data_IF_092195369184
#
_entry.id   IF_092195369184
#
_cell.length_a   1.000
_cell.length_b   1.000
_cell.length_c   1.000
_cell.angle_alpha   90.00
_cell.angle_beta   90.00
_cell.angle_gamma   90.00
#
_symmetry.space_group_name_H-M   'P 1'
#
loop_
_entity.id
_entity.type
_entity.pdbx_description
1 polymer ?
#
# COMPACT_ATOMS: atom_id res chain seq x y z
N UNK A 1 -20.38 -8.72 10.39
CA UNK A 1 -20.86 -7.07 10.33
C UNK A 1 -19.58 -6.39 9.12
N UNK A 2 -19.41 -5.79 8.36
CA UNK A 2 -18.98 -5.20 7.46
C UNK A 2 -17.83 -4.18 8.28
N UNK A 3 -16.58 -4.81 8.54
CA UNK A 3 -15.94 -3.20 9.12
C UNK A 3 -15.69 -2.04 7.96
N UNK A 4 -15.64 -0.81 8.05
CA UNK A 4 -15.56 0.37 7.19
C UNK A 4 -13.97 0.32 7.07
N UNK A 5 -14.17 0.34 5.80
CA UNK A 5 -12.58 0.62 5.40
C UNK A 5 -11.85 1.87 5.50
N UNK A 6 -10.76 2.01 6.16
CA UNK A 6 -10.36 3.55 6.10
C UNK A 6 -9.72 4.16 5.28
N UNK A 7 -10.48 5.45 4.82
CA UNK A 7 -10.29 6.57 4.11
C UNK A 7 -10.13 6.40 2.62
N UNK A 8 -9.41 7.15 1.56
CA UNK A 8 -9.18 6.60 0.19
C UNK A 8 -8.39 5.33 0.23
N UNK A 9 -8.32 4.96 -0.86
CA UNK A 9 -7.16 3.63 -0.63
C UNK A 9 -5.87 4.68 -1.03
N UNK A 10 -5.17 4.21 -0.12
CA UNK A 10 -3.44 4.82 -0.17
C UNK A 10 -2.38 4.47 -1.30
N UNK A 11 -1.84 4.95 -1.68
CA UNK A 11 -0.75 4.58 -2.54
C UNK A 11 0.60 4.00 -2.40
N UNK A 12 1.59 3.58 -2.61
CA UNK A 12 2.71 3.50 -2.13
C UNK A 12 3.44 4.51 -3.08
N UNK A 13 3.37 5.52 -3.73
CA UNK A 13 4.01 6.32 -4.30
C UNK A 13 4.09 7.43 -2.64
N UNK A 14 2.85 7.74 -1.99
CA UNK A 14 2.74 9.03 -1.32
C UNK A 14 3.16 8.31 0.17
N UNK A 15 3.21 6.95 0.55
CA UNK A 15 3.29 6.38 1.82
C UNK A 15 4.31 5.41 2.10
N UNK A 16 5.37 4.71 1.10
CA UNK A 16 6.27 3.72 1.31
C UNK A 16 7.52 4.34 1.49
N UNK A 17 8.20 3.87 2.32
CA UNK A 17 9.83 4.43 2.40
C UNK A 17 10.67 3.03 1.68
N UNK A 18 10.02 1.65 1.01
CA UNK A 18 10.57 1.08 0.51
C UNK A 18 9.74 -0.06 -0.08
N UNK A 19 10.10 -1.61 -0.45
CA UNK A 19 9.28 -2.65 -1.28
C UNK A 19 8.40 -2.67 -0.23
N UNK A 20 7.06 -2.94 -0.25
CA UNK A 20 6.43 -4.59 0.14
C UNK A 20 6.85 -5.55 -0.31
N UNK A 21 6.64 -6.67 1.31
CA UNK A 21 7.10 -7.93 0.69
C UNK A 21 6.52 -8.84 1.63
N UNK A 22 5.98 -9.60 0.97
CA UNK A 22 5.29 -11.04 1.13
C UNK A 22 5.57 -11.34 2.61
N UNK A 23 5.07 -11.83 3.38
CA UNK A 23 5.19 -12.41 4.52
C UNK A 23 4.52 -13.47 4.86
N UNK A 24 4.36 -14.19 6.11
CA UNK A 24 2.97 -15.05 6.52
C UNK A 24 3.10 -14.69 8.21
N UNK A 25 1.56 -14.82 8.72
CA UNK A 25 1.88 -14.27 9.71
C UNK A 25 1.68 -15.18 10.63
N UNK A 26 2.99 -14.53 11.85
CA UNK A 26 3.32 -15.57 13.23
C UNK A 26 2.11 -15.68 14.17
N UNK A 27 1.77 -14.68 14.05
CA UNK A 27 0.17 -14.63 14.93
C UNK A 27 -0.88 -13.97 14.37
N UNK A 28 -2.11 -13.95 15.12
CA UNK A 28 -3.18 -13.48 14.42
C UNK A 28 -3.03 -11.76 14.07
N UNK A 29 -2.94 -11.23 13.06
CA UNK A 29 -3.15 -10.02 12.60
C UNK A 29 -3.99 -9.39 12.54
N UNK A 30 -3.95 -7.85 12.38
CA UNK A 30 -4.99 -7.20 11.58
C UNK A 30 -4.28 -6.17 10.77
N UNK A 31 -5.21 -6.92 9.39
CA UNK A 31 -5.00 -5.73 8.47
C UNK A 31 -5.03 -4.62 8.58
N UNK A 32 -4.61 -3.37 8.08
CA UNK A 32 -4.06 -2.26 8.57
C UNK A 32 -5.02 -1.30 8.28
N UNK A 33 -5.98 -1.72 6.56
CA UNK A 33 -6.86 -1.29 5.83
C UNK A 33 -8.13 -1.53 6.54
N UNK A 34 -8.68 -2.37 5.82
CA UNK A 34 -10.01 -3.07 6.20
C UNK A 34 -9.86 -3.30 7.89
N UNK A 35 -9.09 -3.65 8.31
CA UNK A 35 -9.77 -4.32 9.90
C UNK A 35 -9.93 -5.57 10.15
N UNK A 36 -10.02 -6.15 9.06
CA UNK A 36 -9.96 -7.67 9.23
C UNK A 36 -9.24 -8.58 9.67
N UNK A 37 -9.46 -9.31 10.45
CA UNK A 37 -8.38 -10.61 11.17
C UNK A 37 -7.81 -11.43 9.73
N UNK A 38 -5.97 -11.47 9.68
CA UNK A 38 -5.37 -12.41 9.03
C UNK A 38 -4.78 -13.43 10.23
N UNK A 39 -5.63 -14.50 10.29
CA UNK A 39 -5.39 -15.45 10.59
C UNK A 39 -3.93 -16.30 10.58
N UNK A 40 -3.41 -16.73 11.73
CA UNK A 40 -1.94 -17.36 11.70
C UNK A 40 -1.86 -18.30 10.65
N UNK A 41 -0.86 -18.31 10.33
CA UNK A 41 -0.10 -18.97 8.62
C UNK A 41 -0.36 -18.73 7.48
N UNK A 42 -1.04 -17.53 7.75
CA UNK A 42 -1.86 -16.86 6.43
C UNK A 42 -0.89 -15.80 5.56
N UNK A 43 -0.78 -15.62 4.34
CA UNK A 43 -0.28 -15.29 3.48
C UNK A 43 -0.73 -13.74 3.64
N UNK A 44 0.30 -12.61 4.09
CA UNK A 44 -0.03 -11.04 4.21
C UNK A 44 1.14 -10.79 3.34
N UNK A 45 0.98 -9.15 3.36
CA UNK A 45 2.04 -8.31 2.81
C UNK A 45 2.45 -7.01 3.83
N UNK A 46 3.78 -6.76 4.68
CA UNK A 46 3.87 -5.79 4.82
C UNK A 46 4.85 -4.66 4.06
N UNK A 47 4.45 -3.48 3.90
CA UNK A 47 4.44 -2.36 3.47
C UNK A 47 5.24 -1.52 4.64
N UNK A 48 6.83 -1.49 4.45
CA UNK A 48 7.68 -0.40 5.08
C UNK A 48 7.42 0.84 5.30
N UNK A 49 6.99 1.64 6.65
CA UNK A 49 7.14 2.92 7.07
C UNK A 49 7.76 3.36 7.79
N UNK A 50 8.78 4.41 6.94
CA UNK A 50 9.89 5.03 7.92
C UNK A 50 9.00 5.68 9.39
N UNK A 51 9.19 5.32 10.32
CA UNK A 51 8.47 6.57 11.14
C UNK A 51 9.62 6.82 12.62
N UNK A 52 10.23 8.10 12.53
CA UNK A 52 11.05 8.37 13.59
C UNK A 52 12.21 7.74 14.35
N UNK A 53 13.05 7.06 13.23
CA UNK A 53 14.09 6.25 13.40
C UNK A 53 13.82 4.72 13.53
N UNK A 54 12.56 4.09 13.25
CA UNK A 54 12.78 2.97 13.29
C UNK A 54 11.66 2.52 12.36
N UNK A 55 11.82 1.50 11.22
CA UNK A 55 10.91 0.96 10.65
C UNK A 55 9.55 -0.03 11.03
N UNK A 56 8.03 0.44 11.14
CA UNK A 56 7.15 0.18 11.52
C UNK A 56 6.19 -0.74 10.18
N UNK A 57 6.57 -1.97 9.97
CA UNK A 57 6.12 -2.54 9.02
C UNK A 57 4.03 -2.61 9.11
N UNK A 58 3.38 -2.07 8.02
CA UNK A 58 2.19 -2.48 7.88
C UNK A 58 1.92 -3.27 7.42
N UNK A 59 0.96 -4.77 8.31
CA UNK A 59 0.54 -5.14 7.93
C UNK A 59 -0.95 -5.52 7.06
N UNK A 60 -1.16 -5.48 5.71
CA UNK A 60 -1.99 -5.92 4.45
C UNK A 60 -2.59 -7.12 4.33
N UNK A 61 -3.77 -7.15 3.83
CA UNK A 61 -4.27 -8.92 3.38
C UNK A 61 -3.69 -8.62 1.85
N UNK A 62 -4.11 -9.44 1.28
CA UNK A 62 -4.12 -9.91 -0.34
C UNK A 62 -4.60 -8.58 -1.02
N UNK A 63 -5.86 -8.32 -1.00
CA UNK A 63 -6.88 -7.87 -1.13
C UNK A 63 -6.60 -6.49 -1.00
N UNK A 64 -6.34 -6.16 -0.11
CA UNK A 64 -6.11 -4.47 0.53
C UNK A 64 -4.58 -4.24 -0.08
N UNK A 65 -3.45 -4.99 -0.57
CA UNK A 65 -2.51 -4.72 -1.33
C UNK A 65 -3.00 -4.44 -2.27
N UNK A 66 -3.71 -5.28 -3.39
CA UNK A 66 -4.24 -5.34 -4.59
C UNK A 66 -4.72 -3.84 -4.87
N UNK A 67 -5.26 -3.70 -4.39
CA UNK A 67 -6.61 -2.39 -4.40
C UNK A 67 -5.08 -1.05 -4.37
N UNK A 68 -4.25 -1.57 -3.64
CA UNK A 68 -3.19 -0.15 -3.27
C UNK A 68 -2.49 -0.27 -4.48
N UNK A 69 -1.76 -1.32 -4.68
CA UNK A 69 -1.36 -1.15 -6.26
C UNK A 69 -2.08 -1.08 -7.40
N UNK A 70 -3.65 -1.41 -7.70
CA UNK A 70 -4.51 -0.70 -8.88
C UNK A 70 -3.91 1.52 -8.42
N UNK A 71 -4.14 1.62 -7.30
CA UNK A 71 -4.48 2.96 -6.88
C UNK A 71 -2.83 3.65 -7.46
N UNK A 72 -1.61 3.08 -7.15
CA UNK A 72 -0.34 3.22 -7.08
C UNK A 72 -0.23 3.23 -8.95
N UNK A 73 -0.51 2.18 -9.76
CA UNK A 73 -0.30 2.16 -10.99
C UNK A 73 -1.48 3.26 -11.32
N UNK A 74 -2.72 3.57 -10.96
CA UNK A 74 -3.16 4.95 -11.76
C UNK A 74 -2.44 6.58 -11.55
N UNK A 75 -2.36 6.23 -10.21
CA UNK A 75 -1.52 7.85 -10.23
C UNK A 75 -0.04 7.98 -10.12
N UNK A 76 1.00 6.74 -11.15
CA UNK A 76 1.90 6.52 -11.81
C UNK A 76 1.63 6.83 -13.41
N UNK A 77 0.65 6.55 -13.64
CA UNK A 77 0.13 6.97 -14.48
C UNK A 77 -0.29 8.16 -15.23
N UNK A 78 -0.60 8.65 -14.25
CA UNK A 78 -1.36 10.51 -14.17
C UNK A 78 -0.11 11.08 -14.31
N UNK A 79 0.79 10.90 -13.51
CA UNK A 79 2.48 11.75 -13.43
C UNK A 79 3.38 11.36 -14.34
N UNK A 80 3.23 10.12 -15.39
CA UNK A 80 3.42 10.10 -16.87
C UNK A 80 3.19 11.06 -17.50
N UNK A 81 1.29 10.80 -17.67
CA UNK A 81 1.03 12.08 -18.51
C UNK A 81 1.37 13.25 -18.15
N UNK A 82 1.41 13.28 -17.15
CA UNK A 82 1.49 15.00 -16.98
C UNK A 82 3.47 15.14 -17.59
N UNK A 83 4.22 14.44 -17.24
CA UNK A 83 5.78 14.60 -17.37
C UNK A 83 5.55 14.77 -18.95
N UNK A 84 5.14 13.84 -19.90
CA UNK A 84 5.03 13.99 -21.19
C UNK A 84 4.52 15.48 -21.71
N UNK A 85 3.19 15.87 -21.28
CA UNK A 85 2.41 17.50 -21.98
C UNK A 85 3.88 18.38 -21.74
N UNK A 86 4.37 18.23 -20.55
CA UNK A 86 5.37 19.28 -19.82
C UNK A 86 6.95 19.37 -20.69
N UNK A 87 7.00 18.46 -21.55
CA UNK A 87 8.13 17.96 -22.70
C UNK A 87 7.80 19.13 -24.07
N UNK A 88 6.50 19.02 -23.98
CA UNK A 88 6.08 19.87 -25.40
C UNK A 88 5.89 21.30 -25.37
N UNK A 89 6.15 21.65 -24.02
CA UNK A 89 6.15 22.88 -23.97
C UNK A 89 7.62 23.71 -23.43
N UNK A 90 8.12 22.81 -23.67
CA UNK A 90 9.68 23.65 -22.95
C UNK A 90 10.80 22.96 -24.68
N UNK A 91 10.52 22.98 -25.41
CA UNK A 91 10.66 22.89 -26.78
C UNK A 91 10.07 23.76 -27.98
#
# INVERSE_FOLDING_TARGET
>A
MLKKRRGKIPSLLSFSTGKPYKDTTKKEAKCNRCNLVILKGKTCFKVPKRSNGFTNDKIHCLTCVQEILQQTQKEIDEVKEELQNTEESVL
#
